data_IF_987335582997
#
_entry.id   IF_987335582997
#
_cell.length_a   1.000
_cell.length_b   1.000
_cell.length_c   1.000
_cell.angle_alpha   90.00
_cell.angle_beta   90.00
_cell.angle_gamma   90.00
#
_symmetry.space_group_name_H-M   'P 1'
#
loop_
_entity.id
_entity.type
_entity.pdbx_description
1 polymer ?
#
# COMPACT_ATOMS: atom_id res chain seq x y z
N UNK A 1 -8.22 -4.16 3.39
CA UNK A 1 -9.27 -5.23 3.01
C UNK A 1 -9.73 -6.08 4.24
N UNK A 2 -8.89 -7.17 4.88
CA UNK A 2 -9.66 -8.31 6.23
C UNK A 2 -10.55 -7.51 6.47
N UNK A 3 -10.22 -6.13 7.79
CA UNK A 3 -11.13 -5.83 8.19
C UNK A 3 -11.80 -5.52 7.94
N UNK A 4 -12.14 -4.83 6.60
CA UNK A 4 -13.55 -4.84 5.78
C UNK A 4 -13.93 -5.70 5.68
N UNK A 5 -13.59 -6.99 5.70
CA UNK A 5 -14.13 -7.98 5.54
C UNK A 5 -15.08 -8.59 6.23
N UNK A 6 -14.33 -8.66 7.11
CA UNK A 6 -15.17 -8.78 9.18
C UNK A 6 -14.03 -9.83 9.54
N UNK A 7 -12.51 -9.79 8.81
CA UNK A 7 -11.81 -10.64 9.14
C UNK A 7 -10.23 -9.97 9.96
N UNK A 8 -9.88 -11.21 11.16
CA UNK A 8 -8.82 -10.44 11.38
C UNK A 8 -7.73 -11.20 11.08
N UNK A 9 -6.55 -10.60 10.49
CA UNK A 9 -5.29 -11.59 9.90
C UNK A 9 -4.26 -10.57 10.34
N UNK A 10 -2.65 -11.34 10.54
CA UNK A 10 -1.93 -10.43 10.41
C UNK A 10 -0.98 -9.47 9.39
N UNK A 11 -0.82 -8.18 9.15
CA UNK A 11 -0.03 -7.91 8.18
C UNK A 11 1.62 -8.15 8.14
N UNK A 12 1.62 -8.52 6.60
CA UNK A 12 3.10 -9.19 6.71
C UNK A 12 3.57 -7.78 6.07
N UNK A 13 2.79 -6.58 5.34
CA UNK A 13 3.64 -5.99 4.04
C UNK A 13 2.97 -4.60 5.18
N UNK A 14 3.31 -3.55 4.16
CA UNK A 14 3.47 -2.36 4.29
C UNK A 14 3.03 -1.93 2.52
N UNK A 15 1.85 -1.56 2.20
CA UNK A 15 1.78 -1.15 0.66
C UNK A 15 1.55 0.52 0.76
N UNK A 16 2.03 0.99 -0.49
CA UNK A 16 1.78 2.48 -1.34
C UNK A 16 0.79 2.44 -1.54
N UNK A 17 -0.88 3.56 -1.06
CA UNK A 17 -2.31 3.48 -1.75
C UNK A 17 -1.85 3.93 -3.13
N UNK A 18 -0.81 5.37 -3.31
CA UNK A 18 -0.35 5.67 -4.25
C UNK A 18 0.90 5.33 -4.27
N UNK A 19 1.23 4.39 -5.39
CA UNK A 19 3.05 4.45 -5.63
C UNK A 19 3.60 5.59 -5.85
N UNK A 20 4.78 5.48 -4.96
CA UNK A 20 5.69 7.06 -5.09
C UNK A 20 6.36 6.85 -6.78
N UNK A 21 6.16 5.67 -7.50
CA UNK A 21 6.87 5.60 -8.35
C UNK A 21 5.72 6.21 -9.69
N UNK A 22 4.78 6.58 -9.13
CA UNK A 22 3.64 7.34 -9.90
C UNK A 22 4.34 8.90 -10.65
N UNK A 23 5.77 9.04 -10.15
CA UNK A 23 5.64 10.85 -10.58
C UNK A 23 7.59 10.45 -10.79
N UNK A 24 7.58 11.61 -11.91
CA UNK A 24 9.38 11.82 -11.68
C UNK A 24 10.34 12.88 -10.88
N UNK A 25 8.99 13.65 -10.25
CA UNK A 25 9.41 15.02 -9.53
C UNK A 25 10.22 14.16 -7.76
N UNK A 26 11.25 14.59 -7.76
CA UNK A 26 12.35 14.10 -6.35
C UNK A 26 11.67 14.18 -5.67
N UNK A 27 11.41 15.64 -5.37
CA UNK A 27 10.93 15.97 -3.67
C UNK A 27 9.16 15.24 -3.39
N UNK A 28 8.37 14.89 -4.38
CA UNK A 28 7.26 14.42 -4.68
C UNK A 28 7.18 13.31 -4.78
N UNK A 29 7.90 12.30 -4.99
CA UNK A 29 8.38 10.66 -4.72
C UNK A 29 8.78 10.16 -3.44
N UNK A 30 9.04 11.61 -2.72
CA UNK A 30 10.06 11.07 -1.55
C UNK A 30 8.88 11.43 -0.41
N UNK A 31 7.79 12.60 -0.78
CA UNK A 31 6.43 12.72 0.33
C UNK A 31 5.85 11.56 -0.08
N UNK A 32 5.73 11.10 -0.92
CA UNK A 32 4.66 9.83 -1.56
C UNK A 32 4.82 8.55 -0.95
N UNK A 33 6.61 8.31 -0.83
CA UNK A 33 7.06 7.28 -0.35
C UNK A 33 6.76 6.91 1.42
N UNK A 34 6.92 8.63 2.00
CA UNK A 34 7.00 8.76 3.30
C UNK A 34 5.41 9.30 4.28
N UNK A 35 5.03 9.24 3.35
CA UNK A 35 2.91 9.70 3.96
C UNK A 35 2.46 8.54 4.34
N UNK A 36 2.28 8.87 5.62
CA UNK A 36 1.75 7.55 6.69
C UNK A 36 0.25 7.74 6.18
N UNK A 37 -0.44 8.83 5.49
CA UNK A 37 -1.75 8.44 4.96
C UNK A 37 -1.67 7.23 3.69
N UNK A 38 -0.81 7.93 3.28
CA UNK A 38 -0.40 6.68 2.03
C UNK A 38 -0.16 5.50 2.15
N UNK A 39 0.15 4.89 3.45
CA UNK A 39 0.57 3.67 3.97
C UNK A 39 -0.11 2.79 4.32
N UNK A 40 -0.46 1.76 3.96
CA UNK A 40 -1.57 0.29 4.56
C UNK A 40 -0.60 -0.70 4.83
N UNK A 41 -0.79 -0.96 6.12
CA UNK A 41 -0.32 -2.57 6.65
C UNK A 41 -1.27 -3.58 5.98
N UNK A 42 -1.08 -4.57 5.31
CA UNK A 42 -1.29 -5.29 4.68
C UNK A 42 -1.51 -6.63 4.78
N UNK A 43 -1.95 -8.10 4.76
CA UNK A 43 -1.88 -9.04 4.25
C UNK A 43 -1.27 -9.58 3.15
N UNK A 44 -0.29 -10.44 2.95
CA UNK A 44 0.60 -11.12 1.86
C UNK A 44 -0.09 -11.32 0.57
N UNK A 45 -1.87 -12.04 0.93
CA UNK A 45 -2.93 -12.22 0.18
C UNK A 45 -3.50 -11.30 -0.68
N UNK A 46 -4.03 -9.79 0.02
CA UNK A 46 -4.71 -8.93 -0.36
C UNK A 46 -3.85 -7.72 -0.67
N UNK A 47 -2.43 -7.75 -0.43
CA UNK A 47 -1.14 -7.01 -0.69
C UNK A 47 -0.89 -7.24 -2.71
N UNK A 48 -0.71 -8.96 -2.76
CA UNK A 48 -0.89 -9.28 -4.25
C UNK A 48 -1.82 -9.34 -4.87
N UNK A 49 -3.10 -9.07 -4.65
CA UNK A 49 -4.45 -9.08 -5.38
C UNK A 49 -4.13 -7.45 -6.03
N UNK A 50 -3.88 -6.49 -5.03
CA UNK A 50 -4.03 -5.19 -5.22
C UNK A 50 -2.75 -5.10 -6.59
N UNK A 51 -1.40 -5.65 -6.68
CA UNK A 51 -0.76 -5.82 -7.25
C UNK A 51 -0.44 -6.71 -8.84
N UNK A 52 -1.48 -7.80 -8.86
CA UNK A 52 -2.28 -8.33 -9.54
C UNK A 52 -3.08 -8.02 -10.46
N UNK A 53 -3.76 -7.26 -9.74
CA UNK A 53 -5.29 -6.19 -10.42
C UNK A 53 -4.15 -5.30 -11.84
N UNK A 54 -3.87 -6.05 -12.61
CA UNK A 54 -3.41 -5.15 -14.33
C UNK A 54 -4.72 -4.68 -15.05
#
# INVERSE_FOLDING_TARGET
>A
MCLQEGKTTIAEDVHHIKSFMSTDDSVLRRALAYDYDNLMSICKVHHQMIHNKG
#
